data_IF_421498419470
#
_entry.id   IF_421498419470
#
_cell.length_a   1.000
_cell.length_b   1.000
_cell.length_c   1.000
_cell.angle_alpha   90.00
_cell.angle_beta   90.00
_cell.angle_gamma   90.00
#
_symmetry.space_group_name_H-M   'P 1'
#
loop_
_entity.id
_entity.type
_entity.pdbx_description
1 polymer ?
#
# COMPACT_ATOMS: atom_id res chain seq x y z
N UNK A 1 18.10 16.32 5.49
CA UNK A 1 16.63 16.04 6.32
C UNK A 1 16.61 14.68 6.84
N UNK A 2 16.70 14.16 8.01
CA UNK A 2 16.36 12.41 7.78
C UNK A 2 14.52 12.50 7.64
N UNK A 3 14.96 11.16 7.02
CA UNK A 3 13.25 11.04 6.83
C UNK A 3 12.74 10.54 7.77
N UNK A 4 11.08 10.94 8.07
CA UNK A 4 10.52 10.30 9.01
C UNK A 4 10.64 9.34 9.49
N UNK A 5 11.31 8.68 10.61
CA UNK A 5 11.18 6.78 10.63
C UNK A 5 9.91 6.70 11.26
N UNK A 6 9.37 5.61 10.29
CA UNK A 6 8.68 4.88 10.50
C UNK A 6 8.16 4.52 12.10
N UNK A 7 7.01 4.50 12.80
CA UNK A 7 7.11 3.87 14.41
C UNK A 7 7.56 2.00 14.53
N UNK A 8 8.00 2.10 15.06
CA UNK A 8 8.47 0.83 14.70
C UNK A 8 7.14 -0.61 14.86
N UNK A 9 7.32 -1.16 14.00
CA UNK A 9 5.83 -2.67 14.06
C UNK A 9 5.22 -3.31 15.04
N UNK A 10 4.06 -2.70 15.31
CA UNK A 10 3.48 -3.66 16.45
C UNK A 10 3.61 -5.13 16.52
N UNK A 11 3.78 -5.28 17.67
CA UNK A 11 3.84 -6.88 17.84
C UNK A 11 2.44 -7.61 17.71
N UNK A 12 2.42 -8.48 16.65
CA UNK A 12 0.74 -9.05 16.22
C UNK A 12 0.61 -8.61 14.94
N UNK A 13 1.60 -8.08 14.14
CA UNK A 13 0.79 -7.13 12.83
C UNK A 13 0.94 -7.97 11.78
N UNK A 14 0.60 -9.47 11.98
CA UNK A 14 0.53 -10.33 11.30
C UNK A 14 -0.89 -9.74 10.16
N UNK A 15 -0.62 -9.48 8.96
CA UNK A 15 -1.78 -9.58 7.84
C UNK A 15 -2.52 -8.52 8.05
N UNK A 16 -2.57 -7.61 8.39
CA UNK A 16 -3.95 -6.19 8.41
C UNK A 16 -3.10 -5.42 6.73
N UNK A 17 -3.94 -4.41 6.99
CA UNK A 17 -3.72 -3.53 5.79
C UNK A 17 -2.44 -2.86 6.12
N UNK A 18 -2.61 -2.19 7.42
CA UNK A 18 -2.37 -1.31 8.07
C UNK A 18 -0.20 -1.83 8.24
N UNK A 19 -0.07 -2.82 7.88
CA UNK A 19 1.14 -3.06 8.00
C UNK A 19 1.65 -3.78 6.36
N UNK A 20 0.37 -3.91 5.33
CA UNK A 20 0.65 -3.95 4.05
C UNK A 20 0.97 -2.30 3.72
N UNK A 21 0.79 -1.37 4.10
CA UNK A 21 0.59 0.09 3.80
C UNK A 21 2.16 0.17 4.25
N UNK A 22 2.42 0.32 5.11
CA UNK A 22 3.86 -0.09 5.94
C UNK A 22 5.39 -0.39 5.21
N UNK A 23 4.90 -2.08 4.50
CA UNK A 23 5.45 -3.03 3.94
C UNK A 23 5.93 -1.91 2.60
N UNK A 24 4.60 -1.52 2.27
CA UNK A 24 4.87 -0.68 0.47
C UNK A 24 5.80 0.50 0.78
N UNK A 25 5.79 1.75 2.00
CA UNK A 25 5.78 2.50 2.29
C UNK A 25 7.20 2.60 2.40
N UNK A 26 7.84 1.40 3.07
CA UNK A 26 9.25 0.89 2.92
C UNK A 26 9.99 0.61 1.85
N UNK A 27 9.10 -0.31 0.89
CA UNK A 27 9.63 -0.68 -0.61
C UNK A 27 9.34 0.18 -1.47
N UNK A 28 8.77 1.28 -1.03
CA UNK A 28 8.79 2.15 -2.39
C UNK A 28 9.98 3.45 -2.25
N UNK A 29 10.82 3.76 -3.19
CA UNK A 29 11.64 4.46 -3.52
C UNK A 29 11.62 5.47 -4.88
N UNK A 30 12.38 6.39 -5.06
CA UNK A 30 12.13 7.12 -6.25
C UNK A 30 12.85 6.44 -7.49
N UNK A 31 12.93 5.35 -7.10
CA UNK A 31 13.54 4.60 -8.41
C UNK A 31 12.25 3.15 -8.65
N UNK A 32 11.74 3.54 -7.91
CA UNK A 32 10.48 2.14 -8.01
C UNK A 32 10.01 1.51 -6.92
N UNK A 33 10.08 0.07 -6.81
CA UNK A 33 10.09 -0.72 -5.82
C UNK A 33 11.37 -1.56 -4.92
N UNK A 34 11.54 -1.53 -4.15
CA UNK A 34 12.47 -2.27 -3.71
C UNK A 34 12.03 -3.68 -3.40
N UNK A 35 12.28 -4.72 -3.76
CA UNK A 35 11.63 -6.19 -3.93
C UNK A 35 12.30 -6.91 -2.44
N UNK A 36 13.74 -6.68 -2.56
CA UNK A 36 14.43 -7.09 -1.12
C UNK A 36 13.96 -6.48 0.06
N UNK A 37 13.27 -5.43 0.50
CA UNK A 37 12.79 -4.73 1.25
C UNK A 37 11.38 -5.69 1.92
N UNK A 38 10.60 -5.93 0.34
CA UNK A 38 9.03 -6.85 0.78
C UNK A 38 9.55 -8.38 1.31
N UNK A 39 10.74 -8.66 0.58
CA UNK A 39 10.86 -10.24 1.21
C UNK A 39 11.75 -10.06 2.53
N UNK A 40 12.25 -9.18 2.78
CA UNK A 40 12.65 -9.32 4.35
C UNK A 40 11.20 -8.79 5.16
N UNK A 41 10.79 -8.12 4.82
CA UNK A 41 9.46 -8.06 5.66
C UNK A 41 8.42 -9.38 5.16
N UNK A 42 8.83 -10.72 4.85
CA UNK A 42 7.91 -11.74 4.97
C UNK A 42 7.42 -11.86 3.69
N UNK A 43 7.25 -10.72 2.63
CA UNK A 43 6.41 -11.07 2.05
C UNK A 43 6.65 -12.01 0.52
N UNK A 44 5.85 -12.70 0.15
CA UNK A 44 6.18 -13.97 -1.07
C UNK A 44 5.86 -13.43 -2.41
N UNK A 45 6.61 -13.28 -3.43
CA UNK A 45 6.59 -12.90 -4.61
C UNK A 45 5.84 -13.73 -5.93
N UNK A 46 4.67 -13.53 -6.57
CA UNK A 46 4.10 -14.12 -7.46
C UNK A 46 4.22 -13.45 -9.06
N UNK A 47 5.22 -13.69 -10.18
CA UNK A 47 4.82 -12.94 -11.09
C UNK A 47 3.17 -13.12 -12.40
N UNK A 48 2.54 -11.76 -12.06
CA UNK A 48 1.55 -12.22 -12.99
C UNK A 48 1.57 -11.52 -14.29
N UNK A 49 2.19 -12.41 -14.98
CA UNK A 49 1.91 -11.91 -16.62
C UNK A 49 0.76 -12.55 -17.13
N UNK A 50 -0.11 -11.10 -17.22
CA UNK A 50 -1.37 -11.39 -17.98
C UNK A 50 -0.73 -11.64 -19.67
N UNK A 51 -1.70 -12.54 -19.72
CA UNK A 51 -1.51 -13.43 -21.20
C UNK A 51 -1.16 -12.60 -22.31
N UNK A 52 -0.68 -11.27 -22.30
CA UNK A 52 -0.74 -11.05 -23.98
C UNK A 52 0.61 -9.81 -23.41
N UNK A 53 1.31 -9.61 -24.31
CA UNK A 53 2.75 -9.10 -24.37
C UNK A 53 2.57 -7.07 -24.02
N UNK A 54 1.30 -6.96 -24.13
CA UNK A 54 0.19 -5.69 -23.66
C UNK A 54 0.20 -5.62 -22.25
N UNK A 55 -0.40 -6.75 -21.75
CA UNK A 55 -0.07 -6.62 -20.11
C UNK A 55 0.92 -5.70 -19.23
N UNK A 56 0.70 -4.82 -18.73
CA UNK A 56 1.70 -4.61 -18.19
C UNK A 56 2.07 -5.53 -16.79
N UNK A 57 3.47 -5.68 -16.68
CA UNK A 57 3.87 -6.95 -16.35
C UNK A 57 3.55 -6.18 -14.39
N UNK A 58 2.82 -6.93 -13.77
CA UNK A 58 2.82 -7.34 -12.26
C UNK A 58 3.12 -8.11 -11.62
N UNK A 59 3.36 -7.61 -10.19
CA UNK A 59 3.99 -8.98 -9.33
C UNK A 59 3.20 -8.44 -8.19
N UNK A 60 2.41 -9.86 -7.48
CA UNK A 60 1.60 -9.85 -6.43
C UNK A 60 2.45 -10.73 -5.69
N UNK A 61 2.29 -10.12 -4.21
CA UNK A 61 3.11 -9.95 -3.37
C UNK A 61 1.95 -10.55 -1.94
N UNK A 62 2.23 -11.62 -0.93
CA UNK A 62 1.26 -12.27 -0.12
C UNK A 62 2.00 -12.79 1.36
N UNK A 63 1.21 -12.71 1.31
CA UNK A 63 1.71 -12.98 3.21
C UNK A 63 0.84 -13.20 4.23
N UNK A 64 0.81 -14.84 4.80
CA UNK A 64 -0.47 -15.33 5.24
C UNK A 64 -1.82 -15.24 4.42
N UNK A 65 -2.87 -15.30 5.26
CA UNK A 65 -4.23 -14.69 4.63
C UNK A 65 -4.47 -13.35 4.30
N UNK A 66 -3.68 -12.78 4.70
CA UNK A 66 -3.46 -11.21 4.55
C UNK A 66 -4.03 -10.38 3.56
N UNK A 67 -3.72 -9.04 3.49
CA UNK A 67 -4.06 -8.41 2.60
C UNK A 67 -2.68 -8.59 0.79
N UNK A 68 -3.24 -7.93 -0.22
CA UNK A 68 -2.23 -8.45 -1.08
C UNK A 68 -1.34 -7.20 -1.32
N UNK A 69 0.07 -7.40 -1.81
CA UNK A 69 0.29 -6.24 -2.54
C UNK A 69 0.07 -6.18 -4.14
N UNK A 70 0.79 -5.46 -4.78
CA UNK A 70 0.84 -5.44 -6.01
C UNK A 70 1.78 -4.43 -6.35
N UNK A 71 2.23 -4.59 -7.40
CA UNK A 71 3.60 -3.76 -7.77
C UNK A 71 3.63 -3.76 -9.05
N UNK A 72 4.28 -2.79 -9.52
CA UNK A 72 4.74 -2.70 -10.70
C UNK A 72 6.10 -3.62 -11.18
N UNK A 73 6.53 -4.68 -12.70
CA UNK A 73 7.88 -4.51 -12.43
C UNK A 73 8.44 -3.68 -13.60
N UNK A 74 9.77 -4.00 -13.74
CA UNK A 74 10.53 -2.80 -14.79
C UNK A 74 10.40 -1.61 -14.55
N UNK A 75 10.45 -1.09 -15.83
CA UNK A 75 9.69 0.32 -15.59
C UNK A 75 8.54 0.83 -15.22
N UNK A 76 7.48 0.33 -15.38
CA UNK A 76 6.25 0.00 -14.91
C UNK A 76 6.21 0.16 -13.03
N UNK A 77 7.30 -0.05 -12.35
CA UNK A 77 7.74 -0.25 -11.24
C UNK A 77 7.36 0.91 -10.63
N UNK A 78 8.10 2.16 -11.34
CA UNK A 78 8.08 3.62 -10.72
C UNK A 78 6.76 4.38 -10.77
N UNK A 79 6.03 3.89 -12.18
CA UNK A 79 4.60 4.51 -12.61
C UNK A 79 3.55 4.04 -11.63
N UNK A 80 3.41 2.83 -11.10
CA UNK A 80 2.39 2.01 -10.55
C UNK A 80 2.25 2.23 -8.99
N UNK A 81 3.62 2.37 -8.52
CA UNK A 81 3.36 2.23 -7.00
C UNK A 81 3.59 1.21 -6.12
N UNK A 82 3.37 1.34 -5.30
CA UNK A 82 2.71 -0.02 -4.74
C UNK A 82 1.16 -0.06 -4.00
N UNK A 83 0.49 -0.67 -4.38
CA UNK A 83 -0.88 -1.14 -3.61
C UNK A 83 -0.89 -2.09 -2.81
N UNK A 84 -2.02 -2.05 -2.02
CA UNK A 84 -2.53 -2.75 -0.57
C UNK A 84 -3.98 -3.01 -0.81
N UNK A 85 -3.92 -4.61 -1.08
CA UNK A 85 -5.56 -4.95 -1.72
C UNK A 85 -6.26 -5.47 -0.52
N UNK A 86 -7.04 -5.39 0.40
CA UNK A 86 -8.20 -6.39 0.67
C UNK A 86 -9.51 -6.36 0.94
N UNK A 87 -10.36 -7.28 1.42
CA UNK A 87 -11.67 -7.17 1.60
C UNK A 87 -11.79 -6.39 2.58
N UNK A 88 -13.30 -5.85 2.24
CA UNK A 88 -13.68 -5.00 3.68
C UNK A 88 -15.15 -6.18 3.90
N UNK A 89 -15.37 -6.20 5.19
CA UNK A 89 -16.58 -6.76 5.29
C UNK A 89 -18.11 -5.75 5.68
N UNK A 90 -17.71 -4.70 5.73
CA UNK A 90 -18.82 -3.76 6.05
C UNK A 90 -17.77 -2.00 5.52
N UNK A 91 -19.25 -0.96 5.49
CA UNK A 91 -18.23 0.34 5.94
C UNK A 91 -17.69 0.65 7.57
N UNK A 92 -18.25 -0.25 8.19
CA UNK A 92 -17.39 0.07 9.54
C UNK A 92 -15.65 -0.49 9.74
N UNK A 93 -15.83 -1.45 8.12
CA UNK A 93 -14.83 -1.58 7.94
C UNK A 93 -13.37 -1.03 7.87
N UNK A 94 -14.20 0.08 6.78
CA UNK A 94 -13.00 1.56 5.90
C UNK A 94 -12.54 2.17 7.42
N UNK A 95 -13.66 2.68 8.20
CA UNK A 95 -13.02 3.44 9.55
C UNK A 95 -12.23 2.79 9.88
N UNK A 96 -11.99 1.73 10.66
CA UNK A 96 -11.34 0.87 11.38
C UNK A 96 -10.18 0.54 10.46
N UNK A 97 -10.41 0.66 9.10
CA UNK A 97 -8.58 0.65 8.34
C UNK A 97 -7.88 1.84 8.50
N UNK A 98 -8.73 2.81 8.51
CA UNK A 98 -8.18 4.27 8.25
C UNK A 98 -7.43 4.57 9.96
N UNK A 99 -8.31 4.19 11.14
CA UNK A 99 -7.85 4.17 11.98
C UNK A 99 -6.47 3.64 12.09
N UNK A 100 -6.42 2.60 11.79
CA UNK A 100 -5.27 0.95 11.94
C UNK A 100 -4.06 2.11 11.23
N UNK A 101 -4.71 2.60 9.85
CA UNK A 101 -3.34 2.56 9.32
C UNK A 101 -2.41 4.33 9.90
N UNK A 102 -3.40 5.03 10.22
CA UNK A 102 -3.25 6.50 11.10
C UNK A 102 -2.32 6.20 12.15
N UNK A 103 -2.92 5.09 13.08
CA UNK A 103 -1.76 4.62 14.14
C UNK A 103 -0.57 3.74 13.54
N UNK A 104 -0.65 2.99 12.39
CA UNK A 104 0.73 2.86 12.03
C UNK A 104 1.43 3.79 11.42
N UNK A 105 1.07 4.95 10.46
CA UNK A 105 1.95 5.79 10.30
C UNK A 105 2.24 6.70 11.28
N UNK A 106 1.59 7.03 12.11
CA UNK A 106 2.01 8.21 13.42
C UNK A 106 1.83 9.26 12.92
N UNK A 107 1.10 10.09 11.61
CA UNK A 107 0.59 10.76 11.37
C UNK A 107 -1.00 10.87 10.87
N UNK A 108 -1.55 12.29 11.37
CA UNK A 108 -2.55 12.65 10.55
C UNK A 108 -2.72 12.32 9.32
N UNK A 109 -4.11 11.84 8.94
CA UNK A 109 -4.19 12.21 7.04
C UNK A 109 -4.30 13.70 6.68
N UNK A 110 -4.20 14.03 5.56
CA UNK A 110 -3.73 15.54 5.27
C UNK A 110 -5.75 15.75 4.64
N UNK A 111 -6.06 14.30 4.26
CA UNK A 111 -7.57 14.76 4.31
C UNK A 111 -8.11 13.15 4.36
N UNK A 112 -9.55 13.63 4.77
CA UNK A 112 -10.10 12.14 5.36
C UNK A 112 -11.68 12.05 4.95
N UNK A 113 -12.22 12.34 3.69
CA UNK A 113 -13.77 11.57 3.14
C UNK A 113 -14.57 10.30 3.48
N UNK A 114 -15.68 9.97 3.29
CA UNK A 114 -15.76 8.97 3.72
C UNK A 114 -15.67 7.65 2.34
N UNK A 115 -14.96 8.15 1.18
CA UNK A 115 -14.36 7.56 0.32
C UNK A 115 -13.29 6.93 -0.11
N UNK A 116 -12.36 8.28 0.47
CA UNK A 116 -11.26 8.10 0.34
C UNK A 116 -10.33 9.10 1.68
N UNK A 117 -9.26 8.37 1.89
CA UNK A 117 -8.77 8.85 2.97
C UNK A 117 -6.95 9.09 2.01
N UNK A 118 -5.95 10.57 2.46
CA UNK A 118 -5.03 10.96 2.07
C UNK A 118 -3.90 11.31 3.58
N UNK A 119 -2.69 10.19 3.24
CA UNK A 119 -1.61 10.69 4.12
C UNK A 119 -0.17 10.79 3.55
N UNK A 120 0.53 12.39 3.71
CA UNK A 120 1.85 12.25 3.35
C UNK A 120 2.38 12.36 4.60
N UNK A 121 3.42 11.15 4.00
CA UNK A 121 4.46 10.50 4.90
C UNK A 121 6.04 11.04 4.43
N UNK A 122 6.29 11.92 4.77
CA UNK A 122 8.08 12.50 4.41
C UNK A 122 7.60 12.66 2.43
N UNK A 123 8.13 11.95 2.03
CA UNK A 123 8.16 12.25 0.25
C UNK A 123 7.08 11.54 -0.71
N UNK A 124 6.72 10.55 0.32
CA UNK A 124 5.49 9.65 0.03
C UNK A 124 3.89 10.00 0.26
N UNK A 125 3.35 9.92 -0.70
CA UNK A 125 1.77 9.48 -0.31
C UNK A 125 1.27 8.24 -0.42
N UNK A 126 0.36 8.39 0.45
CA UNK A 126 -0.66 7.22 1.00
C UNK A 126 -1.69 7.66 1.06
N UNK A 127 -2.86 6.94 -0.47
CA UNK A 127 -4.11 6.86 -0.52
C UNK A 127 -5.06 5.51 -0.11
N UNK A 128 -5.87 5.82 0.58
CA UNK A 128 -6.75 4.99 1.03
C UNK A 128 -8.01 5.03 0.33
N UNK A 129 -8.13 4.19 -0.68
CA UNK A 129 -9.71 4.45 -1.49
C UNK A 129 -10.70 3.15 -1.08
N UNK A 130 -12.23 3.40 -0.49
CA UNK A 130 -13.12 2.27 -1.01
C UNK A 130 -13.36 1.83 -2.44
N UNK A 131 -13.17 0.62 -2.53
CA UNK A 131 -13.81 0.25 -3.66
C UNK A 131 -14.96 -0.60 -3.66
N UNK A 132 -16.38 -0.29 -3.83
CA UNK A 132 -17.65 -0.98 -4.15
C UNK A 132 -17.55 -1.63 -5.38
N UNK A 133 -17.74 -2.97 -5.63
CA UNK A 133 -18.58 -3.84 -6.70
C UNK A 133 -19.86 -4.16 -5.80
N UNK A 134 -20.69 -4.36 -6.68
CA UNK A 134 -22.07 -4.72 -6.61
C UNK A 134 -21.86 -5.95 -5.76
N UNK A 135 -20.93 -6.47 -5.75
CA UNK A 135 -20.67 -8.09 -4.48
C UNK A 135 -19.85 -8.27 -3.58
N UNK A 136 -18.79 -7.18 -3.69
CA UNK A 136 -17.93 -7.58 -2.36
C UNK A 136 -17.24 -5.61 -2.31
N UNK A 137 -17.08 -5.32 -0.76
CA UNK A 137 -16.49 -3.99 -0.56
C UNK A 137 -14.83 -4.60 -0.52
N UNK A 138 -13.82 -3.41 -0.77
CA UNK A 138 -12.71 -3.64 -0.63
C UNK A 138 -12.26 -2.33 -0.64
N UNK A 139 -10.92 -2.51 -0.16
CA UNK A 139 -9.95 -1.39 -0.37
C UNK A 139 -8.97 -1.15 -0.80
N UNK A 140 -8.35 -0.29 -1.15
CA UNK A 140 -7.56 -0.42 -1.85
C UNK A 140 -6.14 1.18 -1.18
N UNK A 141 -5.10 0.56 -0.53
CA UNK A 141 -4.33 2.00 -0.22
C UNK A 141 -2.87 1.54 -1.18
N UNK A 142 -3.13 2.84 -1.82
CA UNK A 142 -2.09 3.42 -3.14
C UNK A 142 -0.87 4.03 -2.25
N UNK A 143 0.84 3.49 -2.35
CA UNK A 143 1.69 3.95 -1.79
C UNK A 143 2.48 4.77 -3.04
N UNK A 144 2.91 5.99 -2.93
CA UNK A 144 3.53 6.63 -4.07
C UNK A 144 4.77 7.56 -3.71
N UNK A 145 5.74 7.68 -4.50
CA UNK A 145 6.95 9.02 -4.24
C UNK A 145 6.05 10.26 -4.75
N UNK A 146 6.21 11.26 -3.84
CA UNK A 146 5.68 12.77 -4.06
C UNK A 146 6.64 13.64 -5.27
N UNK A 147 6.23 14.05 -6.30
CA UNK A 147 7.58 14.95 -7.06
C UNK A 147 7.45 15.89 -6.06
N UNK A 148 9.08 16.20 -6.37
CA UNK A 148 9.16 17.89 -5.88
C UNK A 148 8.96 18.62 -6.59
N UNK A 149 8.24 19.29 -5.62
CA UNK A 149 7.47 20.43 -5.97
C UNK A 149 6.27 20.32 -6.04
N UNK A 150 5.50 19.20 -5.44
CA UNK A 150 3.74 19.43 -5.00
C UNK A 150 3.81 19.52 -3.40
N UNK A 151 4.98 20.02 -2.86
CA UNK A 151 4.65 20.57 -1.19
C UNK A 151 4.00 21.68 -0.97
#
# INVERSE_FOLDING_TARGET
MLAPQLPAAAAGAGDTIAAGVRACLQATVPAGIEEASLKAGGWEAYDFNGGDAASMPLRIHSRGRGPILLTGVGAAAKDWGCHVVAPLSSTAGFAATVDGITKELGVRPTSNDPAETLWIVGDKGVLLAAAKDTKQTSVRATVVTIAEGMK
#
